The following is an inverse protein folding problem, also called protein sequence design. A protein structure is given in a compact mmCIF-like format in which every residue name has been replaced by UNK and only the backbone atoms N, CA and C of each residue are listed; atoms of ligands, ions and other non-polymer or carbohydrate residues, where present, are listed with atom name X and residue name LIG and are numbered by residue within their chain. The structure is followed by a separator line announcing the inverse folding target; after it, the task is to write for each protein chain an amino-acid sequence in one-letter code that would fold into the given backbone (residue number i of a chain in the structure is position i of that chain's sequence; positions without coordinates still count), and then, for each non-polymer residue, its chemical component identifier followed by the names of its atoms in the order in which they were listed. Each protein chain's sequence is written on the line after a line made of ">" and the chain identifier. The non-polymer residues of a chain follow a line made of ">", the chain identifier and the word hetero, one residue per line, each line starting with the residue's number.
data_IF_716382569862
#
_entry.id   IF_716382569862
#
_cell.length_a   1.000
_cell.length_b   1.000
_cell.length_c   1.000
_cell.angle_alpha   90.00
_cell.angle_beta   90.00
_cell.angle_gamma   90.00
#
_symmetry.space_group_name_H-M   'P 1'
#
loop_
_entity.id
_entity.type
_entity.pdbx_description
1 polymer ?
#
# COMPACT_ATOMS: atom_id res chain seq x y z
N UNK A 1 9.18 29.56 25.62
CA UNK A 1 8.34 28.19 25.40
C UNK A 1 8.75 27.30 24.89
N UNK A 2 8.54 26.34 25.38
CA UNK A 2 8.84 25.00 25.25
C UNK A 2 7.66 23.92 24.77
N UNK A 3 7.80 23.53 23.54
CA UNK A 3 6.75 22.66 23.08
C UNK A 3 7.45 21.12 23.24
N UNK A 4 6.19 20.63 23.98
CA UNK A 4 6.45 19.25 24.06
C UNK A 4 5.57 18.50 22.51
N UNK A 5 6.11 16.85 22.78
CA UNK A 5 5.91 15.92 21.60
C UNK A 5 5.61 14.27 22.55
N UNK A 6 4.49 14.38 22.22
CA UNK A 6 3.97 12.78 22.74
C UNK A 6 3.89 11.77 21.35
N UNK A 7 4.22 10.83 21.43
CA UNK A 7 4.78 9.95 20.16
C UNK A 7 5.56 10.40 18.87
N UNK A 8 6.96 10.39 18.98
CA UNK A 8 7.86 10.29 17.99
C UNK A 8 8.48 10.11 17.04
N UNK A 9 7.25 9.27 16.29
CA UNK A 9 6.91 8.65 15.45
C UNK A 9 6.94 9.28 13.75
N UNK A 10 6.74 8.90 13.03
CA UNK A 10 6.81 9.36 11.55
C UNK A 10 5.88 11.26 11.60
N UNK A 11 4.64 11.17 11.91
CA UNK A 11 4.46 12.73 12.28
C UNK A 11 4.88 13.59 13.76
N UNK A 12 5.69 13.08 14.43
CA UNK A 12 5.90 13.34 15.98
C UNK A 12 7.33 14.23 15.45
N UNK A 13 8.20 13.01 14.58
CA UNK A 13 9.91 13.50 14.18
C UNK A 13 9.61 14.98 13.32
N UNK A 14 8.34 14.59 12.36
CA UNK A 14 8.02 15.62 11.28
C UNK A 14 8.09 17.25 11.87
N UNK A 15 6.91 17.08 13.05
CA UNK A 15 6.75 18.38 14.16
C UNK A 15 7.93 18.75 14.69
N UNK A 16 8.44 17.98 15.20
CA UNK A 16 9.87 17.66 16.33
C UNK A 16 10.76 19.22 15.40
N UNK A 17 11.31 18.53 14.45
CA UNK A 17 12.86 18.95 13.45
C UNK A 17 12.14 20.43 12.91
N UNK A 18 10.81 20.87 12.88
CA UNK A 18 10.40 21.89 12.71
C UNK A 18 10.32 22.78 13.86
N UNK A 19 9.74 22.78 14.88
CA UNK A 19 9.36 23.36 16.14
C UNK A 19 11.12 23.26 16.62
N UNK A 20 11.71 22.87 16.36
CA UNK A 20 13.19 23.26 17.24
C UNK A 20 13.60 24.02 16.38
N UNK A 21 13.58 24.52 15.10
CA UNK A 21 13.96 25.72 14.38
C UNK A 21 13.88 27.13 15.44
N UNK A 22 12.95 27.02 16.56
CA UNK A 22 11.90 28.50 16.97
C UNK A 22 12.03 27.72 18.22
N UNK A 23 12.61 27.00 19.17
CA UNK A 23 11.84 26.26 20.40
C UNK A 23 12.47 25.42 20.96
N UNK A 24 12.63 25.52 22.25
CA UNK A 24 13.00 24.39 23.03
C UNK A 24 12.13 22.80 22.98
N UNK A 25 12.31 21.81 22.27
CA UNK A 25 11.33 20.74 22.24
C UNK A 25 11.64 19.49 22.93
N UNK A 26 10.86 19.03 23.83
CA UNK A 26 10.89 18.16 24.84
C UNK A 26 9.69 17.29 24.13
N UNK A 27 10.40 15.88 24.55
CA UNK A 27 9.39 14.59 23.81
C UNK A 27 9.47 13.31 24.93
N UNK A 28 8.14 12.65 24.88
CA UNK A 28 7.98 11.25 25.55
C UNK A 28 7.34 10.94 24.36
N UNK A 29 8.23 9.28 24.37
CA UNK A 29 7.47 8.64 23.57
C UNK A 29 8.01 7.01 24.45
N UNK A 30 7.02 5.88 24.14
CA UNK A 30 7.10 4.27 24.62
C UNK A 30 8.39 3.96 24.66
N UNK A 31 8.89 4.41 23.36
CA UNK A 31 10.79 4.44 23.30
C UNK A 31 11.63 5.36 23.92
N UNK A 32 12.18 4.97 24.83
CA UNK A 32 12.91 5.56 25.76
C UNK A 32 14.17 6.35 25.71
N UNK A 33 14.22 5.74 24.39
CA UNK A 33 15.68 6.60 23.00
C UNK A 33 15.16 7.68 22.71
N UNK A 34 13.83 7.85 22.53
CA UNK A 34 13.13 8.98 21.44
C UNK A 34 12.50 9.66 22.74
N UNK A 35 12.62 9.82 24.24
CA UNK A 35 12.24 10.42 25.35
C UNK A 35 13.30 11.68 25.99
N UNK A 36 12.84 12.74 26.06
CA UNK A 36 13.60 13.59 26.96
C UNK A 36 13.29 13.97 28.51
N UNK A 37 11.90 13.19 28.40
CA UNK A 37 11.38 12.91 29.70
C UNK A 37 10.73 11.82 30.35
N UNK A 38 10.49 11.32 31.62
CA UNK A 38 10.39 10.33 32.26
C UNK A 38 8.87 9.49 32.11
N UNK A 39 8.04 10.80 32.08
CA UNK A 39 7.05 10.63 31.96
C UNK A 39 6.06 11.94 30.93
N UNK A 40 4.66 11.73 30.64
CA UNK A 40 3.65 12.22 29.97
C UNK A 40 2.89 13.76 30.71
N UNK A 41 3.09 13.31 32.35
CA UNK A 41 2.71 14.11 33.43
C UNK A 41 4.18 15.42 33.75
N UNK A 42 5.43 14.99 33.61
CA UNK A 42 6.58 15.62 33.54
C UNK A 42 6.76 16.34 32.47
N UNK A 43 6.62 15.88 31.08
CA UNK A 43 6.62 16.56 29.90
C UNK A 43 5.77 17.78 30.10
N UNK A 44 4.67 17.50 30.77
CA UNK A 44 3.19 19.08 30.52
C UNK A 44 2.97 20.03 31.44
N UNK A 45 4.09 19.40 32.51
CA UNK A 45 4.58 20.45 33.75
C UNK A 45 5.33 21.94 33.01
N UNK A 46 6.23 21.80 32.14
CA UNK A 46 7.13 22.47 31.39
C UNK A 46 7.31 22.66 30.08
N UNK A 47 5.78 22.78 29.76
CA UNK A 47 5.45 22.71 28.22
C UNK A 47 4.54 23.92 28.24
N UNK A 48 4.53 24.76 27.18
CA UNK A 48 3.69 25.79 26.79
C UNK A 48 2.60 25.08 25.88
N UNK A 49 3.14 24.00 24.99
CA UNK A 49 2.20 23.53 24.07
C UNK A 49 2.27 22.13 24.18
N UNK A 50 1.40 21.06 23.50
CA UNK A 50 1.85 19.29 23.61
C UNK A 50 1.18 19.13 22.55
N UNK A 51 1.82 18.89 21.26
CA UNK A 51 1.67 17.69 20.81
C UNK A 51 0.64 16.51 20.80
N UNK A 52 0.34 15.76 20.44
CA UNK A 52 -0.42 14.62 20.22
C UNK A 52 -0.47 14.15 19.17
N UNK A 53 0.88 12.77 18.97
CA UNK A 53 1.46 12.38 17.48
C UNK A 53 1.53 10.70 17.53
N UNK A 54 0.23 10.26 18.37
CA UNK A 54 0.35 8.73 19.06
C UNK A 54 -0.69 7.84 18.07
N UNK A 55 0.14 6.72 17.68
CA UNK A 55 -0.26 5.92 16.64
C UNK A 55 -2.29 5.80 17.01
N UNK A 56 -2.62 5.59 16.03
CA UNK A 56 -4.15 5.15 16.12
C UNK A 56 -4.64 4.20 14.67
N UNK A 57 -4.42 2.84 15.34
CA UNK A 57 -4.26 1.67 14.49
C UNK A 57 -5.79 0.93 14.14
N UNK A 58 -5.89 0.38 12.53
CA UNK A 58 -7.20 -0.11 12.47
C UNK A 58 -7.46 -1.19 13.80
N UNK A 59 -9.42 -1.40 13.90
CA UNK A 59 -9.81 -2.32 14.67
C UNK A 59 -9.99 -3.12 13.88
N UNK A 60 -10.24 -4.37 14.09
CA UNK A 60 -11.26 -5.32 13.20
C UNK A 60 -12.32 -5.10 12.60
N UNK A 61 -12.45 -4.55 13.22
CA UNK A 61 -14.10 -4.02 12.30
C UNK A 61 -13.69 -2.91 11.48
N UNK A 62 -12.60 -2.31 11.01
CA UNK A 62 -12.52 -1.23 10.46
C UNK A 62 -12.54 0.28 10.68
N UNK A 63 -13.12 -0.02 12.42
CA UNK A 63 -12.82 1.74 12.49
C UNK A 63 -11.26 2.12 13.34
N UNK A 64 -11.17 3.11 13.56
CA UNK A 64 -9.95 3.67 13.92
C UNK A 64 -9.91 3.07 15.67
N UNK A 65 -8.88 2.69 16.21
CA UNK A 65 -8.74 2.47 18.09
C UNK A 65 -8.12 3.61 18.19
N UNK A 66 -9.19 4.62 19.21
CA UNK A 66 -8.47 6.01 19.33
C UNK A 66 -8.10 5.56 21.10
N UNK A 67 -8.25 4.36 21.83
CA UNK A 67 -7.73 4.24 22.87
C UNK A 67 -6.06 4.63 22.96
N UNK A 68 -5.41 4.43 22.52
CA UNK A 68 -3.48 5.32 22.67
C UNK A 68 -4.27 6.67 23.07
N UNK A 69 -4.85 7.41 21.95
CA UNK A 69 -4.99 8.96 21.93
C UNK A 69 -5.69 9.27 23.27
N UNK A 70 -7.11 8.37 23.64
CA UNK A 70 -7.37 8.53 24.43
C UNK A 70 -6.88 8.46 26.48
N UNK A 71 -6.35 7.77 26.47
CA UNK A 71 -4.86 7.29 27.22
C UNK A 71 -4.04 8.36 27.65
N UNK A 72 -3.71 8.83 26.57
CA UNK A 72 -2.47 10.18 26.51
C UNK A 72 -3.45 11.53 26.97
N UNK A 73 -4.42 12.19 26.27
CA UNK A 73 -5.09 12.71 26.38
C UNK A 73 -5.16 12.88 28.39
N UNK A 74 -6.17 11.36 28.36
CA UNK A 74 -6.48 11.13 29.93
C UNK A 74 -5.34 11.72 31.25
N UNK A 75 -3.80 11.04 30.52
CA UNK A 75 -2.33 11.43 31.43
C UNK A 75 -2.61 13.31 31.26
N UNK A 76 -2.75 13.66 30.44
CA UNK A 76 -2.49 15.32 30.18
C UNK A 76 -3.31 15.92 31.05
N UNK A 77 -4.19 15.43 31.07
CA UNK A 77 -5.73 16.02 32.40
C UNK A 77 -5.84 17.42 31.75
N UNK A 78 -5.86 17.90 33.18
CA UNK A 78 -5.88 19.85 33.46
C UNK A 78 -4.75 20.27 33.54
N UNK A 79 -3.97 20.40 32.69
CA UNK A 79 -2.42 20.41 32.94
C UNK A 79 -2.12 22.31 32.04
N UNK A 80 -1.61 23.18 32.46
CA UNK A 80 -2.05 24.32 32.09
C UNK A 80 -0.75 24.65 31.15
N UNK A 81 -1.32 24.14 29.95
CA UNK A 81 -0.80 24.14 28.44
C UNK A 81 -1.73 23.28 27.63
N UNK A 82 -1.48 23.74 26.32
CA UNK A 82 -2.32 24.11 25.32
C UNK A 82 -1.76 22.84 24.13
N UNK A 83 -3.26 21.95 24.03
CA UNK A 83 -3.08 20.50 23.30
C UNK A 83 -3.61 20.65 22.21
N UNK A 84 -2.59 20.06 21.17
CA UNK A 84 -2.48 19.67 19.72
C UNK A 84 -3.11 18.57 19.06
N UNK A 85 -3.87 17.90 19.14
CA UNK A 85 -4.05 16.82 18.70
C UNK A 85 -3.78 16.36 17.17
N UNK A 86 -3.09 15.94 16.76
CA UNK A 86 -2.35 15.55 15.15
C UNK A 86 -2.83 14.12 14.64
N UNK A 87 -2.89 12.78 15.93
CA UNK A 87 -3.38 12.06 15.35
C UNK A 87 -4.85 11.98 14.63
N UNK A 88 -4.96 11.04 13.91
CA UNK A 88 -6.16 11.00 12.96
C UNK A 88 -7.47 10.36 13.61
N UNK A 89 -8.33 11.06 14.08
CA UNK A 89 -9.36 10.36 14.46
C UNK A 89 -10.41 10.72 13.63
N UNK A 90 -11.58 9.88 14.32
CA UNK A 90 -13.25 9.65 13.79
C UNK A 90 -13.59 11.57 13.60
N UNK A 91 -14.29 11.67 12.82
CA UNK A 91 -15.42 13.05 12.95
C UNK A 91 -16.07 13.03 14.40
N UNK A 92 -16.28 14.08 15.10
CA UNK A 92 -16.80 14.30 16.56
C UNK A 92 -16.06 14.18 17.38
N UNK A 93 -14.52 13.41 17.35
CA UNK A 93 -13.88 12.64 18.64
C UNK A 93 -13.60 13.84 19.54
N UNK A 94 -12.75 14.89 18.90
CA UNK A 94 -11.98 16.30 19.48
C UNK A 94 -13.00 16.50 20.26
N UNK A 95 -14.60 16.78 19.87
CA UNK A 95 -15.14 17.98 20.39
C UNK A 95 -15.88 16.97 21.56
N UNK A 96 -15.92 15.97 21.10
CA UNK A 96 -16.57 14.38 22.39
C UNK A 96 -15.06 14.90 23.39
N UNK A 97 -13.83 14.37 23.38
CA UNK A 97 -13.18 14.26 24.38
C UNK A 97 -12.76 15.66 25.51
N UNK A 98 -12.68 16.50 24.18
CA UNK A 98 -12.95 17.96 24.75
C UNK A 98 -13.65 18.33 26.07
N UNK A 99 -14.96 18.32 25.64
CA UNK A 99 -16.02 18.12 26.46
C UNK A 99 -16.01 16.96 27.91
N UNK A 100 -15.65 15.89 27.57
CA UNK A 100 -15.34 14.77 28.66
C UNK A 100 -14.18 15.35 29.84
N UNK A 101 -13.27 15.94 28.82
CA UNK A 101 -12.10 16.28 29.83
C UNK A 101 -12.36 17.68 30.25
N UNK A 102 -12.89 18.80 29.95
CA UNK A 102 -13.00 20.12 30.26
C UNK A 102 -11.92 21.08 29.72
N UNK A 103 -11.57 20.89 28.98
CA UNK A 103 -10.32 21.30 28.56
C UNK A 103 -10.68 21.42 26.83
N UNK A 104 -10.07 22.84 26.21
CA UNK A 104 -9.97 22.82 25.23
C UNK A 104 -8.63 21.41 24.14
N UNK A 105 -9.21 21.43 23.50
CA UNK A 105 -8.29 20.31 22.50
C UNK A 105 -7.99 20.73 20.82
N UNK A 106 -7.24 21.40 20.52
CA UNK A 106 -7.15 21.46 19.27
C UNK A 106 -6.77 20.30 18.10
N UNK A 107 -7.73 20.48 17.10
CA UNK A 107 -7.13 19.39 15.79
C UNK A 107 -6.59 19.47 14.54
N UNK A 108 -5.43 19.45 14.72
CA UNK A 108 -4.93 19.87 13.76
C UNK A 108 -4.39 18.61 12.59
N UNK A 109 -5.41 18.22 11.97
CA UNK A 109 -4.97 17.10 10.73
C UNK A 109 -3.39 17.07 10.00
N UNK A 110 -2.92 16.60 9.63
CA UNK A 110 -1.44 16.30 9.00
C UNK A 110 -1.94 15.90 7.56
N UNK A 111 -1.02 16.17 6.26
CA UNK A 111 -1.05 15.45 5.25
C UNK A 111 0.55 15.15 4.56
N UNK A 112 1.18 14.85 5.58
CA UNK A 112 2.48 14.33 5.24
C UNK A 112 2.73 13.42 3.86
N UNK A 113 3.27 13.21 3.69
CA UNK A 113 3.78 11.82 2.34
C UNK A 113 4.75 11.55 2.96
N UNK A 114 4.83 9.76 2.95
CA UNK A 114 6.02 9.20 3.39
C UNK A 114 7.64 9.15 2.98
N UNK A 115 7.70 9.87 1.90
CA UNK A 115 9.27 10.33 1.88
C UNK A 115 9.54 11.05 2.23
N UNK A 116 8.95 12.35 2.24
CA UNK A 116 9.26 13.47 2.55
C UNK A 116 8.47 14.33 3.55
N UNK A 117 8.82 13.71 4.91
CA UNK A 117 7.17 14.02 5.82
C UNK A 117 7.49 15.51 6.70
N UNK A 118 9.26 16.07 6.89
CA UNK A 118 9.89 16.43 6.95
C UNK A 118 9.89 18.19 6.54
N UNK A 119 10.31 17.81 5.18
CA UNK A 119 10.27 18.72 4.24
C UNK A 119 8.65 19.28 4.09
N UNK A 120 7.87 18.21 4.07
CA UNK A 120 6.23 18.36 3.67
C UNK A 120 5.46 19.26 4.82
N UNK A 121 5.82 18.87 5.94
CA UNK A 121 5.43 19.79 7.18
C UNK A 121 5.96 21.29 7.28
N UNK A 122 7.32 21.01 7.16
CA UNK A 122 8.03 22.63 7.23
C UNK A 122 7.40 23.84 6.11
N UNK A 123 7.07 22.99 5.03
CA UNK A 123 7.15 23.80 4.00
C UNK A 123 5.53 23.60 3.52
N UNK A 124 4.18 23.12 4.60
CA UNK A 124 3.12 23.69 3.74
C UNK A 124 2.66 24.83 3.77
N UNK A 125 1.97 25.02 2.68
CA UNK A 125 1.35 26.30 1.96
C UNK A 125 -0.13 26.15 3.11
N UNK A 126 -0.81 25.66 3.43
CA UNK A 126 -1.89 25.97 4.29
C UNK A 126 -1.41 24.80 5.60
N UNK A 127 -1.83 25.35 6.74
CA UNK A 127 -2.64 24.51 7.98
C UNK A 127 -3.82 24.99 8.52
N UNK A 128 -4.36 23.44 8.84
CA UNK A 128 -5.97 23.29 9.27
C UNK A 128 -5.88 23.50 11.11
N UNK A 129 -6.70 24.31 11.68
CA UNK A 129 -6.85 24.11 12.90
C UNK A 129 -7.90 24.10 13.60
N UNK A 130 -8.57 22.96 13.49
CA UNK A 130 -10.28 22.82 14.54
C UNK A 130 -9.95 23.23 15.86
N UNK A 131 -11.25 24.22 16.42
CA UNK A 131 -11.85 24.36 17.27
C UNK A 131 -12.59 24.88 17.76
N UNK A 132 -12.88 25.45 18.74
CA UNK A 132 -14.40 25.06 19.59
C UNK A 132 -15.45 26.32 18.89
N UNK A 133 -14.22 27.74 18.99
CA UNK A 133 -15.23 28.43 18.16
C UNK A 133 -14.03 29.28 17.05
N UNK A 134 -14.90 29.37 16.04
CA UNK A 134 -14.21 30.01 14.81
C UNK A 134 -14.31 31.34 14.87
N UNK A 135 -15.39 32.23 15.90
CA UNK A 135 -15.99 33.70 15.97
C UNK A 135 -14.58 34.29 16.86
N UNK A 136 -14.07 33.12 18.14
CA UNK A 136 -13.48 33.77 18.91
C UNK A 136 -12.58 32.71 19.85
N UNK A 137 -11.61 32.40 19.15
CA UNK A 137 -10.40 31.83 20.42
C UNK A 137 -10.16 32.02 21.62
N UNK A 138 -10.30 30.45 22.42
CA UNK A 138 -9.59 30.37 23.65
C UNK A 138 -8.07 30.86 23.72
N UNK A 139 -7.54 31.27 24.75
CA UNK A 139 -6.50 31.15 25.08
C UNK A 139 -5.63 29.94 25.13
N UNK A 140 -5.44 28.93 24.84
CA UNK A 140 -5.73 27.86 24.40
C UNK A 140 -5.04 27.65 23.00
N UNK A 141 -6.19 28.15 22.57
CA UNK A 141 -6.55 27.76 20.73
C UNK A 141 -5.28 29.19 20.28
N UNK A 142 -5.54 30.42 21.04
CA UNK A 142 -4.36 31.46 20.17
C UNK A 142 -3.08 31.13 20.39
N UNK A 143 -2.93 30.64 21.80
CA UNK A 143 -1.63 30.24 22.10
C UNK A 143 -0.71 28.95 21.49
N UNK A 144 -1.56 28.35 20.99
CA UNK A 144 -1.17 27.32 19.71
C UNK A 144 -1.25 27.81 18.43
N UNK A 145 -2.18 28.99 18.00
CA UNK A 145 -2.01 29.35 16.44
C UNK A 145 -0.58 30.21 16.39
N UNK A 146 -0.51 31.17 17.73
CA UNK A 146 1.00 31.94 17.31
C UNK A 146 2.29 31.20 17.68
N UNK A 147 2.38 29.79 18.53
CA UNK A 147 3.44 28.89 18.20
C UNK A 147 3.48 28.29 16.52
N UNK A 148 2.33 28.16 16.04
CA UNK A 148 2.80 27.23 15.17
C UNK A 148 3.08 28.17 14.07
N UNK A 149 1.98 29.38 14.28
CA UNK A 149 2.30 30.54 13.25
C UNK A 149 3.87 31.18 13.04
N UNK A 150 4.59 31.37 14.26
CA UNK A 150 5.75 31.69 14.30
C UNK A 150 7.15 30.52 14.22
N UNK A 151 6.71 29.37 14.09
CA UNK A 151 7.26 28.10 13.58
C UNK A 151 6.95 27.57 12.19
N UNK A 152 6.15 28.16 11.47
CA UNK A 152 5.90 28.14 10.43
C UNK A 152 5.43 29.32 9.31
N UNK A 153 6.31 30.40 9.23
CA UNK A 153 5.70 31.93 9.01
C UNK A 153 5.00 31.85 7.34
N UNK A 154 5.49 30.92 6.59
CA UNK A 154 5.10 30.49 5.17
C UNK A 154 3.87 30.46 5.13
N UNK A 155 3.23 29.53 6.73
CA UNK A 155 2.07 29.13 5.95
C UNK A 155 0.77 29.37 6.52
N UNK A 156 -0.22 29.29 6.11
CA UNK A 156 -1.87 29.98 5.81
C UNK A 156 -2.19 29.18 7.00
N UNK A 157 -2.54 29.79 8.27
CA UNK A 157 -3.34 28.83 9.53
C UNK A 157 -5.38 29.52 9.53
N UNK A 158 -5.84 28.37 9.19
CA UNK A 158 -7.55 28.28 8.44
C UNK A 158 -7.78 27.83 10.16
N UNK A 159 -8.67 28.38 10.76
CA UNK A 159 -9.47 28.01 11.90
C UNK A 159 -10.74 27.40 11.21
N UNK A 160 -10.82 26.25 11.84
CA UNK A 160 -12.44 25.75 11.53
C UNK A 160 -12.84 24.88 12.47
N UNK A 161 -14.32 24.22 12.86
CA UNK A 161 -14.58 23.61 13.56
C UNK A 161 -13.90 22.19 14.00
N UNK A 162 -13.97 21.89 14.77
CA UNK A 162 -13.18 19.77 14.91
C UNK A 162 -13.91 19.36 13.84
N UNK A 163 -15.17 19.05 13.58
CA UNK A 163 -15.67 18.21 12.96
C UNK A 163 -15.37 18.64 11.13
N UNK A 164 -15.18 19.82 11.12
CA UNK A 164 -14.71 19.80 9.57
C UNK A 164 -13.44 19.84 9.28
N UNK A 165 -12.88 19.59 10.42
CA UNK A 165 -10.90 19.57 10.18
C UNK A 165 -11.33 17.83 9.85
N UNK A 166 -11.49 17.25 11.04
CA UNK A 166 -11.51 15.98 11.12
C UNK A 166 -11.93 15.44 9.95
N UNK A 167 -13.11 15.83 9.23
CA UNK A 167 -13.42 15.04 7.78
C UNK A 167 -12.74 15.50 6.95
N UNK A 168 -12.03 16.94 6.74
CA UNK A 168 -11.44 16.87 5.76
C UNK A 168 -10.07 16.01 5.65
N UNK A 169 -9.48 15.34 6.89
CA UNK A 169 -8.43 14.34 6.85
C UNK A 169 -9.04 13.37 6.17
N UNK A 170 -10.48 12.57 6.58
CA UNK A 170 -10.48 11.65 5.75
C UNK A 170 -11.25 11.52 4.46
N UNK A 171 -11.89 12.87 4.17
CA UNK A 171 -12.18 13.16 2.66
C UNK A 171 -11.02 13.26 1.43
N UNK A 172 -10.17 13.77 1.90
CA UNK A 172 -8.39 13.82 1.25
C UNK A 172 -7.68 12.53 0.86
N UNK A 173 -7.93 11.54 2.14
CA UNK A 173 -7.19 10.25 1.90
C UNK A 173 -7.83 9.72 1.14
N UNK A 174 -9.43 9.71 1.41
CA UNK A 174 -10.59 8.86 0.46
C UNK A 174 -10.38 8.90 -0.77
N UNK A 175 -10.28 10.17 -0.78
CA UNK A 175 -10.32 11.18 -2.33
C UNK A 175 -8.86 10.39 -3.13
N UNK A 176 -7.82 10.36 -2.76
CA UNK A 176 -6.82 10.27 -2.94
C UNK A 176 -6.61 8.30 -3.43
N UNK A 177 -6.73 7.83 -2.60
CA UNK A 177 -7.15 6.45 -2.73
C UNK A 177 -8.25 6.35 -3.51
N UNK A 178 -9.44 7.00 -4.12
CA UNK A 178 -10.24 6.84 -5.19
C UNK A 178 -9.37 7.32 -6.64
N UNK A 179 -8.29 8.33 -6.57
CA UNK A 179 -7.46 8.40 -7.76
C UNK A 179 -7.17 7.28 -8.18
N UNK A 180 -6.01 6.66 -6.83
CA UNK A 180 -4.97 5.75 -7.03
C UNK A 180 -6.24 4.41 -7.90
N UNK A 181 -7.57 3.67 -7.35
CA UNK A 181 -8.17 2.64 -7.75
C UNK A 181 -8.63 3.02 -9.10
N UNK A 182 -9.47 4.35 -9.59
CA UNK A 182 -9.62 4.99 -10.80
C UNK A 182 -8.10 4.59 -11.94
N UNK A 183 -6.95 5.11 -11.03
CA UNK A 183 -5.83 4.90 -12.23
C UNK A 183 -5.51 3.41 -12.45
N UNK A 184 -5.45 2.35 -11.41
CA UNK A 184 -5.83 0.86 -12.00
C UNK A 184 -6.60 0.36 -12.67
N UNK A 185 -7.68 0.53 -12.27
CA UNK A 185 -8.59 0.18 -13.75
C UNK A 185 -8.47 0.29 -14.89
N UNK A 186 -8.16 2.14 -15.29
CA UNK A 186 -7.68 2.46 -16.80
C UNK A 186 -5.90 1.78 -16.92
N UNK A 187 -5.50 1.57 -16.17
CA UNK A 187 -4.42 0.88 -15.93
C UNK A 187 -5.09 -0.32 -16.71
N UNK A 188 -5.33 -1.19 -16.32
CA UNK A 188 -5.56 -2.76 -16.45
C UNK A 188 -6.75 -2.94 -17.94
N UNK A 189 -7.42 -1.80 -18.39
CA UNK A 189 -8.10 -1.36 -19.95
C UNK A 189 -6.98 -1.22 -21.08
N UNK A 190 -5.96 -0.21 -20.88
CA UNK A 190 -4.86 -0.02 -21.24
C UNK A 190 -4.47 -0.97 -21.82
N UNK A 191 -3.78 -1.92 -20.73
CA UNK A 191 -2.87 -3.12 -20.95
C UNK A 191 -3.72 -4.33 -21.59
N UNK A 192 -5.16 -4.60 -21.62
CA UNK A 192 -5.58 -5.24 -22.11
C UNK A 192 -6.07 -5.24 -23.89
N UNK A 193 -6.23 -3.96 -23.93
CA UNK A 193 -6.20 -3.27 -25.44
C UNK A 193 -5.03 -2.39 -26.16
N UNK A 194 -3.53 -2.99 -25.17
CA UNK A 194 -2.39 -3.05 -25.90
C UNK A 194 -2.18 -1.41 -26.10
N UNK A 195 -2.71 -0.45 -25.20
CA UNK A 195 -2.81 1.03 -25.71
C UNK A 195 -1.29 1.21 -24.23
N UNK A 196 -0.65 2.46 -24.48
CA UNK A 196 0.46 2.87 -23.48
C UNK A 196 -0.24 3.80 -22.53
N UNK A 197 -0.10 3.21 -21.60
CA UNK A 197 -1.01 4.26 -20.19
C UNK A 197 -0.68 5.39 -19.94
N UNK A 198 0.86 5.48 -19.99
CA UNK A 198 1.17 6.42 -19.41
C UNK A 198 1.09 8.13 -20.42
N UNK A 199 0.74 7.52 -21.73
CA UNK A 199 0.63 8.23 -22.47
C UNK A 199 -1.22 8.45 -22.54
N UNK A 200 -1.76 7.80 -21.72
CA UNK A 200 -2.88 8.24 -21.55
C UNK A 200 -3.19 8.81 -20.13
N UNK A 201 -2.48 8.63 -19.17
CA UNK A 201 -2.20 9.19 -18.26
C UNK A 201 -1.85 11.17 -18.56
N UNK A 202 -0.55 11.06 -19.15
CA UNK A 202 -0.20 12.55 -20.18
C UNK A 202 -1.31 13.35 -20.46
N UNK A 203 -1.94 12.99 -21.45
CA UNK A 203 -2.99 13.45 -21.71
C UNK A 203 -4.38 13.76 -20.97
N UNK A 204 -4.80 13.54 -20.10
CA UNK A 204 -5.86 13.33 -19.02
C UNK A 204 -5.25 14.06 -18.06
N UNK A 205 -4.01 14.36 -17.55
CA UNK A 205 -3.77 15.47 -16.70
C UNK A 205 -3.23 17.12 -17.55
N UNK A 206 -3.67 16.77 -18.76
CA UNK A 206 -3.63 18.57 -19.56
C UNK A 206 -4.93 19.14 -19.45
N UNK A 207 -5.98 18.76 -18.81
CA UNK A 207 -7.03 18.94 -18.07
C UNK A 207 -6.60 19.54 -16.64
N UNK A 208 -6.59 21.21 -16.51
CA UNK A 208 -6.35 21.56 -15.36
C UNK A 208 -7.19 21.39 -13.97
N UNK A 209 -8.45 20.69 -14.67
CA UNK A 209 -9.08 20.29 -13.22
C UNK A 209 -8.64 18.84 -12.61
N UNK A 210 -7.84 17.85 -13.36
CA UNK A 210 -6.67 16.72 -13.04
C UNK A 210 -5.57 16.70 -12.63
N UNK A 211 -5.28 16.73 -11.30
CA UNK A 211 -3.33 16.94 -10.71
C UNK A 211 -3.20 15.58 -10.84
N UNK A 212 -1.96 15.75 -11.28
CA UNK A 212 -0.90 14.34 -11.99
C UNK A 212 -1.08 13.14 -10.55
N UNK A 213 -1.25 13.51 -9.60
CA UNK A 213 -0.49 13.01 -8.18
C UNK A 213 -1.50 11.80 -7.88
N UNK A 214 -1.00 10.83 -7.45
CA UNK A 214 -1.30 9.53 -7.48
C UNK A 214 -2.23 8.91 -8.28
N UNK A 215 -1.84 9.14 -9.29
CA UNK A 215 -2.27 8.87 -11.20
C UNK A 215 -1.08 7.75 -11.70
N UNK A 216 -0.36 7.39 -11.23
CA UNK A 216 1.21 6.44 -11.37
C UNK A 216 0.76 5.12 -10.97
N UNK A 217 0.91 4.36 -12.22
CA UNK A 217 0.90 2.98 -11.96
C UNK A 217 1.71 2.06 -12.74
N UNK A 218 2.67 1.18 -11.92
CA UNK A 218 2.26 0.96 -10.14
C UNK A 218 2.36 2.04 -9.72
N UNK A 219 2.16 2.36 -7.99
CA UNK A 219 2.61 3.68 -7.45
C UNK A 219 4.09 3.46 -7.56
N UNK A 220 4.45 4.45 -6.13
CA UNK A 220 5.57 5.13 -6.07
C UNK A 220 6.47 3.85 -5.49
N UNK A 221 5.49 3.18 -4.60
CA UNK A 221 6.27 1.61 -3.88
C UNK A 221 6.36 0.63 -4.93
N UNK A 222 6.34 0.64 -6.43
CA UNK A 222 6.18 -0.45 -7.25
C UNK A 222 5.22 -1.69 -7.03
N UNK A 223 3.96 -1.02 -6.65
CA UNK A 223 2.88 -1.66 -5.95
C UNK A 223 1.87 -1.15 -6.77
N UNK A 224 0.85 -1.83 -7.07
CA UNK A 224 -0.47 -1.75 -7.72
C UNK A 224 -1.72 -1.53 -6.80
N UNK A 225 -2.30 -0.59 -6.68
CA UNK A 225 -3.43 -0.25 -5.90
C UNK A 225 -2.77 0.96 -4.98
N UNK A 226 -3.17 1.29 -3.45
CA UNK A 226 -2.52 1.53 -2.91
C UNK A 226 -2.30 0.77 -1.54
N UNK A 227 -1.11 1.68 -0.38
CA UNK A 227 -0.78 1.18 0.57
C UNK A 227 -0.35 1.88 1.32
N UNK A 228 0.23 1.59 2.67
CA UNK A 228 1.03 2.22 3.37
C UNK A 228 0.32 2.30 4.37
N UNK A 229 0.93 2.98 5.50
CA UNK A 229 -0.04 3.18 6.88
C UNK A 229 -1.84 3.70 7.04
N UNK A 230 -1.73 4.75 6.13
CA UNK A 230 -3.06 6.03 6.18
C UNK A 230 -4.12 5.72 4.82
N UNK A 231 -3.54 5.19 3.40
CA UNK A 231 -4.59 5.10 3.01
C UNK A 231 -5.49 3.91 3.24
N UNK A 232 -5.68 2.79 3.24
CA UNK A 232 -6.23 1.65 3.60
C UNK A 232 -7.20 1.99 5.05
N UNK A 233 -6.63 2.33 6.17
CA UNK A 233 -7.08 2.16 7.89
C UNK A 233 -7.93 3.95 7.29
N UNK A 234 -7.52 4.82 6.55
CA UNK A 234 -9.07 6.08 6.72
C UNK A 234 -9.91 5.78 5.66
N UNK A 235 -9.22 4.82 4.36
CA UNK A 235 -10.73 4.58 3.58
C UNK A 235 -11.86 4.09 3.73
N UNK A 236 -11.06 2.92 4.90
CA UNK A 236 -11.86 2.09 5.56
C UNK A 236 -12.86 2.44 7.07
N UNK A 237 -12.12 3.56 7.84
CA UNK A 237 -12.59 4.45 8.86
C UNK A 237 -13.63 5.20 7.98
N UNK A 238 -13.65 6.43 7.25
CA UNK A 238 -13.96 6.85 6.36
C UNK A 238 -15.53 5.72 5.70
N UNK A 239 -15.55 5.09 5.26
CA UNK A 239 -16.25 3.94 4.62
C UNK A 239 -17.23 3.70 5.72
N UNK A 240 -16.95 3.42 6.82
CA UNK A 240 -17.37 2.71 8.60
C UNK A 240 -18.17 4.07 9.17
N UNK A 241 -17.47 5.22 8.73
CA UNK A 241 -18.58 6.71 9.46
C UNK A 241 -19.61 6.53 8.83
N UNK A 242 -19.67 6.73 7.67
CA UNK A 242 -20.68 6.94 6.15
C UNK A 242 -22.02 5.45 6.71
N UNK A 243 -21.08 4.18 7.00
CA UNK A 243 -21.99 2.89 7.34
C UNK A 243 -23.19 3.44 8.76
N UNK A 244 -22.55 3.67 9.68
CA UNK A 244 -23.11 4.31 10.92
C UNK A 244 -24.06 5.14 10.93
N UNK A 245 -23.74 6.87 9.76
CA UNK A 245 -24.56 7.45 9.79
C UNK A 245 -25.74 7.16 8.65
N UNK A 246 -26.02 5.75 7.92
CA UNK A 246 -27.04 5.18 7.04
C UNK A 246 -26.74 5.97 5.80
N UNK A 247 -25.88 6.65 5.31
CA UNK A 247 -25.36 7.53 4.53
C UNK A 247 -24.67 6.41 3.61
N UNK A 248 -24.95 6.30 2.38
CA UNK A 248 -24.43 5.48 1.28
C UNK A 248 -22.40 5.92 0.80
N UNK A 249 -22.16 4.76 0.81
CA UNK A 249 -20.69 4.75 0.99
C UNK A 249 -20.12 3.37 -0.39
N UNK A 250 -21.31 3.17 -1.03
CA UNK A 250 -21.14 2.77 -2.36
C UNK A 250 -19.34 3.06 -3.16
N UNK A 251 -18.91 4.01 -3.22
CA UNK A 251 -17.64 4.79 -3.93
C UNK A 251 -16.67 4.17 -3.05
N UNK A 252 -16.70 4.56 -1.85
CA UNK A 252 -15.54 4.09 -1.06
C UNK A 252 -15.77 2.52 -0.95
N UNK A 253 -16.47 1.76 -0.91
CA UNK A 253 -16.54 0.41 -0.72
C UNK A 253 -15.95 0.03 -2.22
N UNK A 254 -16.50 0.24 -3.23
CA UNK A 254 -16.07 0.20 -4.01
C UNK A 254 -14.29 -0.05 -4.38
N UNK A 255 -13.62 1.21 -3.97
CA UNK A 255 -12.68 1.44 -4.02
C UNK A 255 -11.89 0.38 -2.91
N UNK A 256 -12.30 0.26 -1.91
CA UNK A 256 -11.89 -0.57 -0.87
C UNK A 256 -11.84 -1.93 -1.65
N UNK A 257 -12.57 -2.29 -1.80
CA UNK A 257 -13.07 -3.79 -2.89
C UNK A 257 -11.62 -4.17 -4.14
N UNK A 258 -11.43 -2.84 -5.04
CA UNK A 258 -11.03 -2.69 -6.08
C UNK A 258 -9.52 -2.88 -5.59
N UNK A 259 -9.14 -1.98 -4.51
CA UNK A 259 -8.01 -2.28 -4.25
C UNK A 259 -7.27 -3.18 -3.55
N UNK A 260 -8.17 -4.24 -2.72
CA UNK A 260 -7.87 -5.21 -2.35
C UNK A 260 -7.67 -6.30 -3.36
N UNK A 261 -8.24 -6.62 -4.67
CA UNK A 261 -8.47 -7.46 -6.24
C UNK A 261 -6.44 -6.72 -6.62
N UNK A 262 -6.26 -5.97 -6.21
CA UNK A 262 -4.75 -5.98 -7.05
C UNK A 262 -3.53 -5.32 -5.72
N UNK A 263 -3.87 -4.73 -4.73
CA UNK A 263 -2.45 -4.73 -3.50
C UNK A 263 -2.00 -6.30 -3.10
N UNK A 264 -3.27 -6.69 -2.83
CA UNK A 264 -3.09 -8.01 -2.07
C UNK A 264 -2.14 -8.91 -2.72
N UNK A 265 -2.23 -8.72 -4.10
CA UNK A 265 -1.82 -9.82 -4.93
C UNK A 265 -0.05 -10.25 -4.75
N UNK A 266 0.65 -11.37 -4.20
CA UNK A 266 1.15 -12.06 -4.62
C UNK A 266 1.49 -12.34 -5.78
N UNK A 267 1.98 -11.64 -7.17
CA UNK A 267 2.30 -11.91 -8.11
C UNK A 267 3.78 -13.24 -8.37
N UNK A 268 2.74 -14.44 -8.42
CA UNK A 268 4.17 -15.52 -8.46
C UNK A 268 3.74 -16.10 -10.36
N UNK A 269 5.11 -16.38 -10.99
CA UNK A 269 5.68 -16.37 -12.14
C UNK A 269 5.92 -17.96 -12.00
N UNK A 270 5.49 -18.43 -13.05
CA UNK A 270 6.41 -19.78 -13.56
C UNK A 270 6.59 -19.78 -15.30
N UNK A 271 7.90 -20.21 -15.62
CA UNK A 271 8.20 -20.48 -17.54
C UNK A 271 8.70 -21.67 -17.81
N UNK A 272 8.03 -21.90 -18.70
CA UNK A 272 8.39 -23.31 -19.85
C UNK A 272 7.46 -23.54 -21.12
N UNK A 273 7.72 -25.22 -21.57
CA UNK A 273 6.70 -25.11 -23.04
C UNK A 273 5.48 -25.76 -22.33
N UNK A 274 5.11 -26.12 -21.08
CA UNK A 274 3.82 -26.78 -20.92
C UNK A 274 3.43 -28.09 -22.02
N UNK A 275 4.41 -28.70 -22.82
CA UNK A 275 4.23 -29.30 -23.80
C UNK A 275 3.87 -30.98 -23.20
N UNK A 276 2.35 -31.22 -23.47
CA UNK A 276 2.22 -32.70 -22.92
C UNK A 276 1.22 -32.58 -21.82
N UNK A 277 0.60 -31.46 -21.82
CA UNK A 277 0.35 -31.21 -20.35
C UNK A 277 -0.39 -32.33 -19.47
N UNK A 278 0.52 -33.05 -18.44
CA UNK A 278 0.47 -34.17 -17.33
C UNK A 278 0.44 -33.77 -15.96
N UNK A 279 -0.01 -35.19 -15.64
CA UNK A 279 0.15 -34.76 -13.81
C UNK A 279 1.11 -34.25 -13.09
N UNK A 280 2.52 -34.25 -13.56
CA UNK A 280 3.54 -32.96 -12.84
C UNK A 280 3.30 -31.61 -13.27
N UNK A 281 3.08 -31.32 -14.49
CA UNK A 281 2.61 -29.97 -14.57
C UNK A 281 1.64 -29.30 -13.82
N UNK A 282 0.19 -30.01 -13.26
CA UNK A 282 -0.24 -29.45 -12.59
C UNK A 282 0.00 -29.56 -11.26
N UNK A 283 0.84 -30.62 -10.81
CA UNK A 283 1.17 -30.37 -9.53
C UNK A 283 2.34 -29.22 -9.35
N UNK A 284 3.01 -29.14 -10.26
CA UNK A 284 3.81 -27.12 -10.50
C UNK A 284 2.82 -26.90 -10.47
N UNK A 285 2.03 -26.75 -10.68
CA UNK A 285 0.66 -25.13 -11.22
C UNK A 285 0.18 -25.26 -9.65
N UNK A 286 -0.15 -26.15 -9.42
CA UNK A 286 -0.90 -26.31 -8.06
C UNK A 286 0.02 -25.76 -6.52
N UNK A 287 1.46 -26.25 -6.29
CA UNK A 287 2.25 -25.92 -5.64
C UNK A 287 2.52 -24.27 -5.95
N UNK A 288 2.64 -23.87 -6.77
CA UNK A 288 2.89 -22.33 -7.68
C UNK A 288 1.82 -21.68 -7.32
N UNK A 289 0.35 -22.13 -7.55
CA UNK A 289 -0.81 -21.26 -6.70
C UNK A 289 -0.56 -20.98 -5.15
N UNK A 290 0.03 -21.93 -4.58
CA UNK A 290 -0.24 -22.05 -3.09
C UNK A 290 0.69 -20.98 -2.62
N UNK A 291 2.08 -20.31 -3.57
CA UNK A 291 2.61 -19.05 -3.19
C UNK A 291 2.63 -17.75 -3.33
N UNK A 292 1.28 -17.93 -4.20
CA UNK A 292 1.10 -16.86 -4.89
C UNK A 292 -0.65 -16.44 -4.60
N UNK A 293 -0.91 -15.67 -4.82
CA UNK A 293 -2.67 -15.13 -5.03
C UNK A 293 -3.05 -14.89 -6.63
N UNK A 294 -1.91 -14.61 -7.54
CA UNK A 294 -2.18 -14.32 -8.50
C UNK A 294 -0.71 -15.00 -9.50
N UNK A 295 -1.40 -16.52 -9.80
CA UNK A 295 -0.33 -16.78 -11.04
C UNK A 295 -0.16 -16.88 -12.29
N UNK A 296 1.01 -16.38 -12.92
CA UNK A 296 1.47 -15.94 -14.20
C UNK A 296 1.84 -17.16 -14.63
N UNK A 297 1.27 -17.83 -15.93
CA UNK A 297 2.46 -19.05 -16.68
C UNK A 297 2.70 -18.15 -17.95
N UNK A 298 4.42 -18.32 -17.90
CA UNK A 298 4.89 -17.98 -19.27
C UNK A 298 5.09 -18.77 -19.95
N UNK A 299 4.41 -18.96 -21.22
CA UNK A 299 4.62 -20.38 -21.95
C UNK A 299 5.30 -19.77 -23.02
N UNK A 300 6.48 -20.48 -23.05
CA UNK A 300 7.11 -20.36 -24.20
C UNK A 300 7.14 -21.00 -25.73
N UNK A 301 6.70 -20.14 -26.67
CA UNK A 301 6.02 -21.01 -28.20
C UNK A 301 6.86 -22.21 -28.29
N UNK A 302 8.44 -21.95 -28.83
CA UNK A 302 9.27 -23.51 -28.88
C UNK A 302 10.85 -23.18 -28.52
N UNK A 303 11.36 -23.72 -27.77
CA UNK A 303 12.23 -23.66 -26.91
C UNK A 303 13.22 -23.97 -27.87
N UNK A 304 13.36 -24.28 -29.25
CA UNK A 304 14.29 -24.90 -30.17
C UNK A 304 15.25 -23.62 -30.60
N UNK A 305 14.01 -22.51 -30.72
CA UNK A 305 14.41 -21.35 -31.59
C UNK A 305 15.56 -20.21 -31.32
N UNK A 306 16.00 -20.40 -29.80
CA UNK A 306 17.21 -19.91 -28.91
C UNK A 306 18.24 -21.06 -28.31
N UNK A 307 17.30 -22.26 -28.09
CA UNK A 307 18.06 -23.49 -27.45
C UNK A 307 17.93 -24.86 -27.85
N UNK A 308 18.84 -24.82 -29.72
CA UNK A 308 18.56 -26.23 -30.33
C UNK A 308 18.35 -27.64 -29.81
N UNK A 309 19.31 -28.22 -28.50
CA UNK A 309 19.34 -28.99 -28.08
C UNK A 309 18.02 -29.43 -26.95
N UNK A 310 17.45 -28.66 -27.21
CA UNK A 310 15.95 -28.85 -26.51
C UNK A 310 15.30 -29.94 -27.66
N UNK A 311 13.61 -29.86 -26.77
CA UNK A 311 12.80 -30.87 -27.53
C UNK A 311 11.86 -29.48 -28.05
N UNK A 312 11.69 -30.00 -29.26
CA UNK A 312 10.66 -28.97 -29.83
C UNK A 312 9.40 -29.57 -29.39
N UNK A 313 7.96 -28.85 -28.79
CA UNK A 313 6.77 -29.30 -28.61
C UNK A 313 6.01 -30.13 -30.15
N UNK A 314 5.39 -31.11 -28.90
CA UNK A 314 4.68 -32.16 -29.96
C UNK A 314 3.25 -31.62 -30.24
N UNK A 315 2.71 -30.73 -28.86
CA UNK A 315 1.33 -29.94 -28.98
C UNK A 315 1.81 -28.49 -29.73
N UNK A 316 0.70 -28.08 -30.70
CA UNK A 316 0.86 -26.55 -31.22
C UNK A 316 0.49 -25.71 -30.21
N UNK A 317 1.00 -24.14 -30.00
CA UNK A 317 0.94 -23.30 -29.31
C UNK A 317 -0.12 -23.16 -28.59
N UNK A 318 -1.55 -22.84 -29.71
CA UNK A 318 -2.85 -22.78 -29.42
C UNK A 318 -3.45 -24.56 -28.39
N UNK A 319 -2.82 -25.38 -28.91
CA UNK A 319 -3.56 -26.73 -28.12
C UNK A 319 -2.92 -26.58 -26.54
N UNK A 320 -1.78 -26.23 -26.44
CA UNK A 320 -1.00 -26.04 -25.02
C UNK A 320 -1.60 -24.45 -23.92
N UNK A 321 -2.12 -23.36 -25.17
CA UNK A 321 -2.78 -21.90 -24.28
C UNK A 321 -4.17 -22.64 -23.82
N UNK A 322 -5.18 -23.92 -25.03
CA UNK A 322 -6.45 -23.85 -24.65
C UNK A 322 -6.59 -24.95 -23.07
N UNK A 323 -5.11 -25.66 -22.96
CA UNK A 323 -5.18 -26.90 -21.51
C UNK A 323 -4.61 -26.32 -20.61
N UNK A 324 -4.06 -24.82 -20.61
CA UNK A 324 -3.41 -24.23 -19.75
C UNK A 324 -4.58 -22.87 -18.96
N UNK A 325 -5.35 -22.09 -19.77
CA UNK A 325 -6.26 -21.93 -19.41
C UNK A 325 -7.79 -22.60 -18.73
N UNK A 326 -7.77 -24.10 -18.90
CA UNK A 326 -8.57 -25.00 -18.57
C UNK A 326 -8.15 -25.01 -17.08
N UNK A 327 -7.01 -24.88 -16.88
CA UNK A 327 -6.34 -24.81 -15.62
C UNK A 327 -6.38 -24.00 -14.53
N UNK A 328 -7.26 -24.46 -13.27
CA UNK A 328 -7.76 -23.94 -12.34
C UNK A 328 -7.19 -22.97 -11.50
N UNK A 329 -5.82 -23.59 -11.80
CA UNK A 329 -4.28 -22.54 -10.79
C UNK A 329 -4.35 -21.73 -11.40
N UNK A 330 -3.77 -21.37 -12.97
CA UNK A 330 -3.28 -20.53 -13.62
C UNK A 330 -4.62 -19.19 -13.91
N UNK A 331 -4.03 -17.77 -13.59
CA UNK A 331 -4.74 -16.79 -13.36
C UNK A 331 -4.33 -15.92 -15.00
N UNK A 332 -3.09 -16.37 -15.29
CA UNK A 332 -2.97 -15.37 -16.75
C UNK A 332 -1.44 -16.56 -17.49
N UNK A 333 -1.88 -16.16 -18.69
CA UNK A 333 -0.53 -16.60 -19.51
C UNK A 333 -0.47 -15.57 -20.56
N UNK A 334 1.22 -15.86 -20.80
CA UNK A 334 1.86 -15.01 -21.72
C UNK A 334 2.67 -15.81 -21.83
N UNK A 335 2.94 -15.52 -23.78
CA UNK A 335 3.30 -16.15 -24.55
C UNK A 335 4.44 -15.36 -24.57
N UNK A 336 5.83 -16.07 -24.78
CA UNK A 336 7.22 -15.72 -25.13
C UNK A 336 7.67 -16.62 -26.29
N UNK A 337 9.25 -16.31 -27.13
CA UNK A 337 9.30 -17.25 -28.19
C UNK A 337 10.99 -16.96 -27.71
N UNK A 338 11.83 -16.44 -26.83
CA UNK A 338 13.00 -16.15 -26.82
C UNK A 338 13.43 -15.88 -25.43
N UNK A 339 14.88 -16.60 -24.74
CA UNK A 339 14.83 -15.98 -23.33
C UNK A 339 15.51 -14.96 -23.23
N UNK A 340 15.67 -14.24 -24.11
CA UNK A 340 15.37 -12.64 -23.97
C UNK A 340 13.96 -12.08 -23.63
N UNK A 341 13.32 -12.59 -24.79
CA UNK A 341 11.40 -12.02 -24.37
C UNK A 341 10.95 -12.33 -22.61
N UNK A 342 11.55 -13.18 -22.29
CA UNK A 342 11.29 -13.93 -21.41
C UNK A 342 11.83 -13.20 -19.92
N UNK A 343 13.24 -12.62 -20.32
CA UNK A 343 13.96 -11.40 -19.27
C UNK A 343 13.18 -10.12 -19.08
N UNK A 344 12.55 -9.74 -20.93
CA UNK A 344 11.81 -8.48 -20.23
C UNK A 344 10.37 -8.50 -19.62
N UNK A 345 10.24 -9.74 -20.03
CA UNK A 345 8.55 -9.95 -19.52
C UNK A 345 8.55 -10.21 -18.11
N UNK A 346 9.78 -10.86 -17.60
CA UNK A 346 9.82 -10.69 -16.02
C UNK A 346 10.42 -9.70 -15.57
N UNK A 347 11.20 -8.61 -16.04
CA UNK A 347 11.60 -7.16 -15.55
C UNK A 347 10.55 -6.43 -15.64
N UNK A 348 9.31 -6.79 -16.43
CA UNK A 348 8.12 -5.60 -16.76
C UNK A 348 7.06 -5.99 -15.69
N UNK A 349 6.79 -7.38 -15.64
CA UNK A 349 6.01 -8.08 -14.80
C UNK A 349 6.35 -7.45 -13.14
N UNK A 350 7.44 -7.88 -12.60
CA UNK A 350 8.44 -7.65 -11.28
C UNK A 350 7.74 -8.70 -10.34
N UNK A 351 7.14 -9.87 -10.62
CA UNK A 351 6.69 -10.91 -9.95
C UNK A 351 7.88 -10.89 -8.41
N UNK A 352 6.65 -11.29 -7.62
CA UNK A 352 6.90 -11.41 -6.46
C UNK A 352 7.53 -12.54 -6.09
N UNK A 353 7.55 -13.85 -6.15
CA UNK A 353 7.86 -15.43 -6.17
C UNK A 353 7.99 -15.83 -7.81
N UNK A 354 9.22 -16.29 -8.18
CA UNK A 354 8.98 -17.02 -9.47
C UNK A 354 9.34 -18.66 -8.57
N UNK A 355 8.30 -19.66 -9.39
CA UNK A 355 8.56 -20.83 -8.94
C UNK A 355 9.14 -21.62 -10.44
N UNK A 356 10.08 -22.44 -9.89
CA UNK A 356 10.80 -23.50 -10.81
C UNK A 356 10.94 -24.96 -10.01
N UNK A 357 11.13 -26.02 -11.09
CA UNK A 357 11.63 -27.35 -10.66
C UNK A 357 13.06 -26.98 -9.81
N UNK A 358 13.09 -28.16 -8.94
CA UNK A 358 14.53 -28.04 -8.36
C UNK A 358 15.52 -28.46 -8.68
N UNK A 359 15.29 -28.67 -10.54
CA UNK A 359 16.10 -29.42 -11.11
C UNK A 359 17.27 -28.29 -11.76
N UNK A 360 16.52 -26.69 -11.47
CA UNK A 360 17.05 -25.81 -11.19
C UNK A 360 18.05 -25.16 -9.97
N UNK A 361 18.12 -25.73 -9.36
CA UNK A 361 18.80 -25.45 -8.01
C UNK A 361 20.42 -25.63 -8.63
N UNK A 362 21.16 -24.76 -8.28
CA UNK A 362 22.66 -24.58 -8.53
C UNK A 362 23.01 -24.02 -9.98
N UNK A 363 22.08 -24.14 -10.80
CA UNK A 363 22.07 -23.68 -12.39
C UNK A 363 21.55 -22.01 -12.69
N UNK A 364 22.52 -21.68 -13.82
CA UNK A 364 22.18 -20.05 -14.44
C UNK A 364 21.03 -20.52 -14.85
N UNK A 365 19.82 -19.16 -14.72
CA UNK A 365 18.61 -19.58 -15.03
C UNK A 365 18.62 -17.70 -15.77
N UNK A 366 17.47 -17.18 -16.69
CA UNK A 366 16.88 -16.20 -16.84
C UNK A 366 16.59 -15.42 -16.51
N UNK A 367 16.98 -14.23 -16.41
CA UNK A 367 16.56 -13.07 -15.23
C UNK A 367 17.06 -13.38 -13.56
N UNK A 368 18.39 -14.14 -13.44
CA UNK A 368 18.89 -14.35 -12.35
C UNK A 368 19.56 -12.73 -11.65
N UNK A 369 19.79 -12.23 -12.47
CA UNK A 369 19.94 -10.58 -12.50
C UNK A 369 18.99 -9.99 -11.67
N UNK A 370 17.72 -10.17 -11.80
CA UNK A 370 16.44 -9.63 -11.06
C UNK A 370 16.03 -9.71 -9.89
N UNK A 371 17.04 -10.42 -9.08
CA UNK A 371 16.65 -10.85 -7.60
C UNK A 371 15.55 -11.15 -7.48
N UNK A 372 14.44 -12.03 -7.82
CA UNK A 372 13.30 -12.68 -7.72
C UNK A 372 13.21 -13.98 -6.85
N UNK A 373 12.99 -13.52 -5.65
CA UNK A 373 12.79 -14.98 -4.49
C UNK A 373 12.10 -15.60 -5.20
N UNK A 374 12.98 -17.13 -5.58
CA UNK A 374 12.28 -18.36 -5.83
C UNK A 374 11.87 -19.46 -4.80
N UNK A 375 10.59 -19.97 -5.54
CA UNK A 375 10.48 -21.42 -4.54
C UNK A 375 10.62 -22.32 -5.74
N UNK A 376 11.28 -23.18 -5.24
CA UNK A 376 11.82 -24.78 -6.03
C UNK A 376 10.48 -25.96 -5.83
N UNK A 377 9.99 -25.99 -6.32
CA UNK A 377 8.69 -27.39 -6.57
C UNK A 377 9.61 -28.64 -6.54
N UNK A 378 9.36 -29.56 -5.50
CA UNK A 378 9.90 -30.82 -5.53
C UNK A 378 9.36 -31.75 -6.31
N UNK A 379 9.98 -31.88 -7.62
CA UNK A 379 9.97 -33.02 -8.39
C UNK A 379 9.93 -34.12 -8.02
N UNK A 380 10.55 -34.70 -7.02
CA UNK A 380 10.97 -36.18 -6.50
C UNK A 380 9.92 -36.55 -5.84
N UNK A 381 9.06 -35.33 -5.30
CA UNK A 381 7.99 -36.02 -4.92
C UNK A 381 6.77 -36.65 -5.50
N UNK A 382 7.13 -36.96 -6.75
CA UNK A 382 6.47 -37.63 -7.86
C UNK A 382 7.44 -37.96 -8.72
N UNK A 383 6.64 -39.24 -9.87
CA UNK A 383 7.56 -39.79 -11.32
C UNK A 383 6.90 -39.06 -12.20
N UNK A 384 6.13 -38.33 -12.35
CA UNK A 384 6.19 -37.46 -13.95
C UNK A 384 6.62 -36.84 -14.51
N UNK A 385 6.78 -37.27 -15.37
CA UNK A 385 7.42 -36.32 -16.43
C UNK A 385 6.91 -36.64 -18.00
N UNK A 386 7.76 -35.23 -18.57
CA UNK A 386 7.25 -34.95 -20.35
C UNK A 386 8.01 -36.47 -20.87
N UNK A 387 8.95 -36.40 -20.50
CA UNK A 387 9.76 -37.62 -21.22
C UNK A 387 9.57 -38.97 -20.85
N UNK A 388 9.00 -39.34 -19.55
CA UNK A 388 8.00 -40.70 -18.62
C UNK A 388 7.05 -40.80 -19.96
N UNK A 389 5.93 -39.69 -20.29
CA UNK A 389 5.05 -39.81 -20.83
C UNK A 389 5.51 -40.17 -22.14
N UNK A 390 6.35 -39.54 -22.97
CA UNK A 390 6.84 -39.70 -24.79
C UNK A 390 7.15 -41.24 -24.55
N UNK A 391 7.59 -41.77 -23.51
CA UNK A 391 8.20 -43.17 -23.85
C UNK A 391 7.16 -44.12 -23.66
N UNK A 392 6.13 -43.93 -22.79
CA UNK A 392 4.89 -44.92 -22.52
C UNK A 392 4.16 -44.51 -23.45
N UNK A 393 4.01 -43.56 -24.33
CA UNK A 393 3.17 -43.79 -25.71
C UNK A 393 3.75 -44.53 -26.35
N UNK A 394 5.33 -44.03 -26.97
CA UNK A 394 6.13 -45.36 -28.11
C UNK A 394 5.60 -46.52 -27.60
N UNK A 395 5.57 -47.11 -26.36
CA UNK A 395 6.05 -48.46 -25.94
C UNK A 395 4.13 -48.93 -26.19
N UNK A 396 3.73 -48.14 -25.90
CA UNK A 396 2.01 -48.77 -26.49
C UNK A 396 1.65 -48.98 -27.83
N UNK A 397 2.33 -47.92 -28.47
CA UNK A 397 1.92 -47.64 -29.79
C UNK A 397 2.58 -48.59 -30.87
N UNK A 398 4.03 -48.76 -30.62
CA UNK A 398 5.27 -49.49 -31.48
C UNK A 398 4.31 -50.77 -32.01
N UNK A 399 3.86 -51.75 -31.15
CA UNK A 399 3.64 -53.08 -31.70
C UNK A 399 2.05 -52.95 -32.46
N UNK A 400 1.54 -51.73 -32.41
CA UNK A 400 0.26 -51.82 -33.45
C UNK A 400 1.09 -50.80 -34.59
N UNK A 401 2.25 -49.95 -34.86
CA UNK A 401 3.21 -49.40 -36.17
C UNK A 401 4.02 -50.60 -36.82
N UNK A 402 3.60 -52.15 -36.18
CA UNK A 402 4.52 -53.01 -36.86
C UNK A 402 3.23 -53.99 -37.20
N UNK A 403 2.35 -54.08 -37.51
CA UNK A 403 1.22 -54.82 -38.25
C UNK A 403 0.82 -53.85 -39.58
#
# INVERSE_FOLDING_TARGET
>A
MIVGIVGVGFVGSAVKATMENSYQVETFDTESSLSTTDSIKDLVKQCDLVFVCVPTPESKDGSVDTSIVESVLAAIGKAECAVVLKSTVPPGFTEAESKKLERDIIFNPEFLTAANAESDYANQNHTILGVTDTGRLTNDEYSATKIIGEALPHTVIIHTTHGVAEMTKYARNGFLATKVAFANEIWGACYALNIPYDEVREFMVMDPRIADSHLSVPGSDGKFGFGGACFPKDTKALHRVLNTLDVRSEVLGGVITSNSKVRDKVKGVTAGSFDLLHAGHIKLLEDAKNQCTHLIVLLQSDPTIDRPHKNKPVQTLDERLVQLEAVKFVDQIMVYDTEDDLFQLLSNIKPDIRIQGNDWVGTTYTGESLNIPIHYHDRKSHSFSSSSLRMRVIDAESPKLSE
#
